data_IF_331392835159
#
_entry.id   IF_331392835159
#
_cell.length_a   1.000
_cell.length_b   1.000
_cell.length_c   1.000
_cell.angle_alpha   90.00
_cell.angle_beta   90.00
_cell.angle_gamma   90.00
#
_symmetry.space_group_name_H-M   'P 1'
#
loop_
_entity.id
_entity.type
_entity.pdbx_description
1 polymer ?
#
# COMPACT_ATOMS: atom_id res chain seq x y z
N UNK A 1 -26.81 6.12 35.45
CA UNK A 1 -27.11 7.16 34.37
C UNK A 1 -25.73 7.34 33.88
N UNK A 2 -24.95 6.71 33.50
CA UNK A 2 -23.86 6.33 32.57
C UNK A 2 -23.68 6.25 31.17
N UNK A 3 -24.89 5.87 30.90
CA UNK A 3 -24.93 4.77 29.36
C UNK A 3 -25.14 5.51 28.62
N UNK A 4 -25.68 6.98 28.43
CA UNK A 4 -26.12 7.61 27.65
C UNK A 4 -25.48 8.38 27.38
N UNK A 5 -24.61 9.36 28.10
CA UNK A 5 -23.25 10.05 27.66
C UNK A 5 -22.32 9.60 27.07
N UNK A 6 -21.82 8.39 27.03
CA UNK A 6 -20.81 7.83 26.04
C UNK A 6 -21.85 7.71 24.67
N UNK A 7 -22.89 7.24 24.30
CA UNK A 7 -23.48 6.92 23.33
C UNK A 7 -23.40 8.38 22.62
N UNK A 8 -23.81 9.63 23.00
CA UNK A 8 -23.58 11.16 22.56
C UNK A 8 -22.03 11.17 21.89
N UNK A 9 -21.32 11.05 22.71
CA UNK A 9 -19.95 11.75 22.42
C UNK A 9 -19.48 10.33 21.39
N UNK A 10 -19.72 9.23 21.18
CA UNK A 10 -19.59 8.49 19.91
C UNK A 10 -20.01 9.38 18.71
N UNK A 11 -21.19 9.27 18.49
CA UNK A 11 -21.70 10.15 17.44
C UNK A 11 -21.35 11.27 17.21
N UNK A 12 -20.77 11.61 17.91
CA UNK A 12 -20.12 13.47 17.42
C UNK A 12 -19.06 13.38 16.86
N UNK A 13 -18.26 12.67 17.68
CA UNK A 13 -16.78 12.39 17.02
C UNK A 13 -16.82 11.87 15.43
N UNK A 14 -17.72 10.53 15.25
CA UNK A 14 -18.25 9.99 14.26
C UNK A 14 -18.76 11.03 12.91
N UNK A 15 -19.15 11.81 13.21
CA UNK A 15 -20.15 12.79 12.36
C UNK A 15 -18.72 13.77 12.04
N UNK A 16 -17.96 14.53 13.10
CA UNK A 16 -17.13 14.83 12.42
C UNK A 16 -15.60 14.13 11.44
N UNK A 17 -15.16 13.03 11.98
CA UNK A 17 -14.59 12.44 11.39
C UNK A 17 -14.96 12.28 9.70
N UNK A 18 -16.29 12.20 9.47
CA UNK A 18 -17.03 11.67 8.14
C UNK A 18 -16.80 12.92 7.19
N UNK A 19 -16.56 14.10 7.79
CA UNK A 19 -16.59 15.55 7.67
C UNK A 19 -15.41 16.07 6.80
N UNK A 20 -14.03 15.89 7.86
CA UNK A 20 -12.68 15.68 7.56
C UNK A 20 -12.36 14.56 6.27
N UNK A 21 -12.67 13.27 6.46
CA UNK A 21 -13.05 12.55 5.04
C UNK A 21 -13.81 13.11 3.67
N UNK A 22 -14.77 14.18 3.99
CA UNK A 22 -14.85 14.58 3.07
C UNK A 22 -14.52 15.92 2.52
N UNK A 23 -13.64 16.30 3.28
CA UNK A 23 -13.11 17.26 2.79
C UNK A 23 -12.01 17.24 2.63
N UNK A 24 -10.87 16.06 3.07
CA UNK A 24 -10.29 15.35 2.17
C UNK A 24 -10.17 14.54 0.38
N UNK A 25 -11.46 14.53 0.36
CA UNK A 25 -11.61 13.92 -0.83
C UNK A 25 -12.44 15.28 -1.78
N UNK A 26 -12.42 15.94 -1.27
CA UNK A 26 -12.43 17.53 -1.98
C UNK A 26 -11.32 18.32 -2.52
N UNK A 27 -10.49 18.36 -1.40
CA UNK A 27 -8.99 18.41 -1.61
C UNK A 27 -8.69 17.88 -2.45
N UNK A 28 -8.84 16.61 -2.41
CA UNK A 28 -8.12 15.11 -3.70
C UNK A 28 -8.38 15.51 -5.31
N UNK A 29 -9.95 15.89 -4.89
CA UNK A 29 -10.36 16.07 -6.64
C UNK A 29 -9.85 17.29 -6.88
N UNK A 30 -9.56 18.41 -6.04
CA UNK A 30 -9.19 19.69 -6.74
C UNK A 30 -7.64 19.87 -7.14
N UNK A 31 -6.87 18.86 -6.75
CA UNK A 31 -5.41 18.25 -7.09
C UNK A 31 -4.59 19.30 -5.44
N UNK A 32 -5.56 19.61 -4.34
CA UNK A 32 -4.36 19.98 -3.34
C UNK A 32 -4.27 18.92 -2.35
N UNK A 33 -3.34 18.00 -2.90
CA UNK A 33 -2.90 16.77 -2.27
C UNK A 33 -1.87 16.86 -0.94
N UNK A 34 -1.89 18.01 -0.47
CA UNK A 34 -1.52 18.05 0.82
C UNK A 34 -2.66 18.31 1.61
N UNK A 35 -3.46 19.46 1.55
CA UNK A 35 -4.39 19.65 2.12
C UNK A 35 -5.06 18.43 2.25
N UNK A 36 -5.35 17.74 1.26
CA UNK A 36 -6.12 16.21 1.34
C UNK A 36 -5.59 15.46 2.23
N UNK A 37 -4.14 15.51 2.39
CA UNK A 37 -3.27 14.34 3.17
C UNK A 37 -3.69 14.72 5.10
N UNK A 38 -3.72 15.96 5.18
CA UNK A 38 -3.86 16.25 6.61
C UNK A 38 -5.62 16.18 7.18
N UNK A 39 -6.32 16.33 5.82
CA UNK A 39 -7.83 15.52 6.50
C UNK A 39 -8.03 14.45 6.51
N UNK A 40 -7.66 13.14 5.44
CA UNK A 40 -7.29 12.12 5.81
C UNK A 40 -6.30 11.65 7.14
N UNK A 41 -5.56 12.23 7.21
CA UNK A 41 -4.78 11.68 8.64
C UNK A 41 -5.25 12.22 9.93
N UNK A 42 -6.44 12.98 9.72
CA UNK A 42 -7.39 13.84 11.06
C UNK A 42 -9.02 13.05 11.07
N UNK A 43 -8.69 12.39 10.07
CA UNK A 43 -10.12 11.35 10.02
C UNK A 43 -9.92 9.85 10.66
N UNK A 44 -8.87 9.51 10.00
CA UNK A 44 -7.57 8.26 10.54
C UNK A 44 -7.57 8.07 12.08
N UNK A 45 -7.00 9.75 12.77
CA UNK A 45 -6.75 9.35 14.26
C UNK A 45 -8.36 9.53 14.96
N UNK A 46 -9.01 10.16 14.17
CA UNK A 46 -10.24 10.06 14.61
C UNK A 46 -11.15 8.05 14.53
N UNK A 47 -10.73 7.72 14.03
CA UNK A 47 -11.34 6.39 13.96
C UNK A 47 -12.11 5.89 12.55
N UNK A 48 -11.67 6.99 11.52
CA UNK A 48 -12.59 7.14 10.02
C UNK A 48 -11.89 5.57 9.47
N UNK A 49 -12.47 4.68 9.47
CA UNK A 49 -11.74 3.10 8.73
C UNK A 49 -11.26 3.43 7.24
N UNK A 50 -12.03 3.81 6.66
CA UNK A 50 -11.99 4.58 5.23
C UNK A 50 -10.85 5.32 5.09
N UNK A 51 -10.84 6.36 5.35
CA UNK A 51 -10.20 7.49 5.40
C UNK A 51 -8.32 7.18 5.10
N UNK A 52 -7.48 5.99 5.79
CA UNK A 52 -6.47 5.21 5.59
C UNK A 52 -6.11 4.78 4.11
N UNK A 53 -6.86 4.08 3.34
CA UNK A 53 -6.49 4.12 1.97
C UNK A 53 -6.53 5.11 1.52
N UNK A 54 -7.61 6.29 1.44
CA UNK A 54 -7.18 7.66 0.58
C UNK A 54 -5.84 8.51 1.06
N UNK A 55 -5.58 8.32 2.61
CA UNK A 55 -4.14 9.19 2.57
C UNK A 55 -3.24 8.26 1.48
N UNK A 56 -3.35 6.70 1.70
CA UNK A 56 -2.35 6.49 0.89
C UNK A 56 -2.56 6.57 -0.46
N UNK A 57 -3.80 7.20 -1.44
CA UNK A 57 -3.43 7.41 -2.70
C UNK A 57 -3.32 8.71 -2.80
N UNK A 58 -3.24 9.80 -1.68
CA UNK A 58 -2.60 10.81 -1.72
C UNK A 58 -1.29 11.01 -1.29
N UNK A 59 -0.71 9.90 -0.77
CA UNK A 59 0.56 9.64 -1.08
C UNK A 59 1.41 9.34 -2.30
N UNK A 60 0.95 8.98 -2.59
CA UNK A 60 1.04 8.62 -4.36
C UNK A 60 1.02 9.68 -5.01
N UNK A 61 -0.13 10.40 -5.36
CA UNK A 61 -0.01 11.70 -5.83
C UNK A 61 1.24 12.78 -5.53
N UNK A 62 1.26 12.70 -4.48
CA UNK A 62 2.14 13.51 -3.58
C UNK A 62 3.63 12.87 -3.98
N UNK A 63 4.01 11.62 -4.76
CA UNK A 63 5.52 10.92 -4.66
C UNK A 63 5.92 10.09 -3.96
N UNK A 64 5.59 9.84 -3.02
CA UNK A 64 5.41 9.52 -1.56
C UNK A 64 5.35 7.58 -1.48
N UNK A 65 5.67 7.04 -2.71
CA UNK A 65 5.18 5.44 -2.73
C UNK A 65 5.65 4.74 -1.47
N UNK A 66 6.70 4.82 -1.05
CA UNK A 66 6.87 3.65 0.08
C UNK A 66 5.96 3.78 1.84
N UNK A 67 5.36 5.42 1.77
CA UNK A 67 4.46 6.11 2.65
C UNK A 67 2.99 5.65 1.85
N UNK A 68 2.87 5.49 1.26
CA UNK A 68 1.69 5.11 0.51
C UNK A 68 1.58 3.57 1.01
N UNK A 69 2.79 2.46 0.14
CA UNK A 69 2.39 1.06 0.61
C UNK A 69 2.60 1.17 2.43
N UNK A 70 2.89 2.01 3.29
CA UNK A 70 3.01 1.51 4.58
C UNK A 70 1.42 2.14 5.12
N UNK A 71 0.38 3.23 4.50
CA UNK A 71 -1.12 3.65 4.45
C UNK A 71 -1.58 2.26 4.01
N UNK A 72 -1.16 1.73 2.72
CA UNK A 72 -2.43 1.01 2.36
C UNK A 72 -2.21 -0.51 3.26
N UNK A 73 -0.44 -0.80 3.60
CA UNK A 73 -0.76 -1.87 4.65
C UNK A 73 -0.16 -3.30 3.76
N UNK A 74 -0.54 -4.50 4.47
CA UNK A 74 -0.23 -5.73 4.27
C UNK A 74 -0.98 -6.57 3.10
N UNK A 75 -2.20 -6.14 3.68
CA UNK A 75 -3.35 -6.50 2.88
C UNK A 75 -3.66 -6.69 1.15
N UNK A 76 -4.02 -7.57 0.36
CA UNK A 76 -3.79 -7.32 -0.86
C UNK A 76 -5.57 -7.22 -0.88
N UNK A 77 -5.65 -6.08 -1.78
CA UNK A 77 -6.90 -5.32 -2.04
C UNK A 77 -7.77 -6.37 -2.88
N UNK A 78 -7.66 -7.66 -2.49
CA UNK A 78 -8.61 -8.51 -2.35
C UNK A 78 -10.12 -8.47 -2.13
N UNK A 79 -10.74 -7.78 -3.21
CA UNK A 79 -12.19 -7.94 -3.23
C UNK A 79 -11.86 -6.24 -3.07
N UNK A 80 -11.69 -5.10 -2.54
CA UNK A 80 -11.52 -3.76 -2.54
C UNK A 80 -12.07 -3.02 -3.50
N UNK A 81 -12.34 -1.88 -3.15
CA UNK A 81 -12.44 -0.62 -4.48
C UNK A 81 -11.29 -0.44 -5.22
N UNK A 82 -11.55 -1.09 -7.08
CA UNK A 82 -10.74 -0.71 -7.95
C UNK A 82 -9.98 0.24 -7.79
N UNK A 83 -10.33 1.23 -7.79
CA UNK A 83 -9.80 2.84 -7.48
C UNK A 83 -8.62 1.90 -6.52
N UNK A 84 -8.71 1.93 -5.24
CA UNK A 84 -7.64 1.77 -4.18
C UNK A 84 -6.68 0.68 -4.62
N UNK A 85 -7.06 -0.16 -5.47
CA UNK A 85 -6.44 -1.29 -6.16
C UNK A 85 -5.75 -0.47 -6.97
N UNK A 86 -5.81 0.09 -8.17
CA UNK A 86 -5.18 1.05 -9.13
C UNK A 86 -3.80 2.19 -8.55
N UNK A 87 -4.34 2.48 -7.16
CA UNK A 87 -3.69 3.28 -6.44
C UNK A 87 -2.09 2.46 -5.87
N UNK A 88 -2.72 1.78 -5.25
CA UNK A 88 -1.67 0.61 -4.71
C UNK A 88 -0.98 0.40 -5.85
N UNK A 89 -1.28 0.01 -6.98
CA UNK A 89 -0.58 -0.52 -7.91
C UNK A 89 0.95 0.42 -8.40
N UNK A 90 0.24 1.61 -8.52
CA UNK A 90 1.08 2.81 -8.80
C UNK A 90 1.92 2.88 -7.48
N UNK A 91 1.71 3.04 -5.84
CA UNK A 91 2.79 2.94 -5.34
C UNK A 91 3.92 1.68 -5.50
N UNK A 92 2.95 1.00 -5.82
CA UNK A 92 4.54 -0.47 -6.06
C UNK A 92 4.92 0.00 -7.19
N UNK A 93 4.47 0.55 -8.11
CA UNK A 93 5.10 0.88 -9.77
C UNK A 93 6.46 1.73 -9.83
N UNK A 94 5.80 2.90 -9.08
CA UNK A 94 6.82 4.23 -8.43
C UNK A 94 7.80 3.53 -6.97
N UNK A 95 7.42 2.65 -7.00
CA UNK A 95 8.78 2.42 -5.44
C UNK A 95 9.46 0.93 -6.50
N UNK A 96 8.90 0.79 -7.95
CA UNK A 96 9.60 -0.26 -8.71
C UNK A 96 9.58 -2.12 -8.11
N UNK A 97 8.48 -1.97 -8.14
CA UNK A 97 7.69 -3.06 -7.37
C UNK A 97 7.11 -3.78 -8.08
N UNK A 98 8.11 -3.95 -9.31
CA UNK A 98 6.61 -4.55 -10.48
C UNK A 98 6.56 -6.03 -10.02
N UNK A 99 6.71 -7.19 -9.54
CA UNK A 99 5.54 -7.85 -9.09
C UNK A 99 4.54 -7.81 -8.91
N UNK A 100 4.05 -6.79 -7.67
CA UNK A 100 3.49 -6.31 -6.48
C UNK A 100 2.93 -5.27 -7.78
N UNK A 101 2.97 -4.38 -8.82
CA UNK A 101 2.23 -3.89 -9.33
C UNK A 101 1.45 -4.63 -10.51
N UNK A 102 2.83 -5.76 -11.31
CA UNK A 102 1.46 -6.21 -12.47
C UNK A 102 0.19 -7.25 -11.43
N UNK A 103 0.68 -7.85 -10.23
CA UNK A 103 -0.02 -8.70 -9.55
C UNK A 103 -1.70 -7.67 -9.15
N UNK A 104 -1.32 -6.62 -8.52
CA UNK A 104 -2.50 -5.72 -8.04
C UNK A 104 -3.32 -5.31 -9.47
N UNK A 105 -2.13 -4.65 -10.85
CA UNK A 105 -2.81 -4.50 -11.65
C UNK A 105 -3.90 -5.35 -12.31
N UNK A 106 -3.75 -6.91 -12.52
CA UNK A 106 -4.26 -7.94 -13.13
C UNK A 106 -5.71 -8.17 -12.69
N UNK A 107 -6.19 -7.56 -11.80
CA UNK A 107 -7.47 -7.08 -10.90
C UNK A 107 -8.26 -5.96 -11.79
N UNK A 108 -7.84 -4.74 -11.81
CA UNK A 108 -8.14 -3.39 -11.65
C UNK A 108 -8.71 -3.33 -12.92
N UNK A 109 -8.27 -3.91 -14.24
CA UNK A 109 -8.60 -3.89 -15.44
C UNK A 109 -10.37 -4.72 -15.60
N UNK A 110 -10.82 -5.29 -15.15
CA UNK A 110 -12.09 -6.17 -15.28
C UNK A 110 -12.83 -5.06 -14.00
N UNK A 111 -12.25 -4.61 -13.55
CA UNK A 111 -12.98 -3.39 -11.81
C UNK A 111 -13.15 -2.17 -12.56
N UNK A 112 -12.87 -1.45 -13.05
CA UNK A 112 -12.01 -0.65 -13.32
C UNK A 112 -13.00 -0.22 -14.81
N UNK A 113 -13.39 1.36 -14.36
CA UNK A 113 -13.31 2.48 -15.76
C UNK A 113 -12.67 2.15 -17.09
N UNK A 114 -12.93 2.30 -18.13
CA UNK A 114 -12.33 1.98 -19.57
C UNK A 114 -11.11 2.81 -19.13
N UNK A 115 -11.17 4.11 -19.16
CA UNK A 115 -10.10 5.44 -18.54
C UNK A 115 -8.71 4.10 -17.65
N UNK A 116 -9.43 3.67 -16.97
CA UNK A 116 -8.54 3.09 -15.81
C UNK A 116 -7.49 2.11 -16.27
N UNK A 117 -8.64 0.78 -16.50
CA UNK A 117 -8.32 0.01 -17.48
C UNK A 117 -6.92 0.45 -18.87
N UNK A 118 -7.76 0.91 -19.33
CA UNK A 118 -6.76 1.34 -20.39
C UNK A 118 -5.23 1.68 -19.50
N UNK A 119 -5.08 2.77 -19.14
CA UNK A 119 -3.65 2.95 -17.95
C UNK A 119 -3.50 1.83 -17.64
N UNK A 120 -3.95 0.79 -16.83
CA UNK A 120 -3.27 -0.50 -16.38
C UNK A 120 -2.93 -1.54 -17.05
N UNK A 121 -3.61 -1.04 -18.37
CA UNK A 121 -3.10 -2.15 -19.28
C UNK A 121 -1.57 -1.90 -20.12
N UNK A 122 -1.25 -0.38 -20.56
CA UNK A 122 -0.10 0.18 -20.20
C UNK A 122 0.73 0.07 -19.33
N UNK A 123 0.69 -0.22 -17.83
CA UNK A 123 0.95 -0.22 -17.23
C UNK A 123 2.02 -1.38 -17.33
N UNK A 124 1.20 -2.41 -17.12
CA UNK A 124 1.41 -3.84 -17.41
C UNK A 124 2.37 -4.80 -18.80
N UNK A 125 2.38 -3.58 -19.66
CA UNK A 125 2.98 -4.53 -20.72
C UNK A 125 4.45 -3.39 -20.41
N UNK A 126 4.57 -2.41 -19.88
CA UNK A 126 5.91 -2.00 -19.48
C UNK A 126 6.72 -2.51 -18.56
N UNK A 127 5.42 -2.99 -17.62
CA UNK A 127 6.36 -3.90 -16.75
C UNK A 127 6.53 -5.22 -17.04
N UNK A 128 6.17 -6.28 -17.93
CA UNK A 128 6.27 -7.27 -18.81
C UNK A 128 7.32 -7.14 -19.66
N UNK A 129 8.11 -6.20 -20.16
CA UNK A 129 9.11 -5.55 -20.80
C UNK A 129 10.20 -5.46 -19.80
N UNK A 130 10.33 -4.71 -18.79
CA UNK A 130 11.30 -4.16 -18.04
C UNK A 130 11.43 -6.43 -16.78
N UNK A 131 10.58 -6.80 -16.44
CA UNK A 131 10.63 -8.51 -16.23
C UNK A 131 10.94 -9.43 -16.89
N UNK A 132 11.07 -9.17 -18.30
CA UNK A 132 11.06 -10.05 -19.80
C UNK A 132 12.45 -10.91 -18.95
N UNK A 133 14.26 -10.34 -18.68
CA UNK A 133 15.10 -11.27 -18.63
C UNK A 133 14.69 -11.73 -17.19
N UNK A 134 16.20 -12.78 -16.97
CA UNK A 134 15.98 -13.09 -15.82
C UNK A 134 16.56 -12.07 -14.57
N UNK A 135 16.17 -11.69 -13.56
CA UNK A 135 16.71 -10.87 -12.92
C UNK A 135 18.21 -10.76 -12.06
N UNK A 136 18.56 -9.67 -12.27
CA UNK A 136 20.21 -9.78 -11.50
C UNK A 136 20.01 -10.33 -10.36
N UNK A 137 21.53 -10.94 -9.55
CA UNK A 137 21.59 -10.85 -7.94
C UNK A 137 21.76 -9.45 -7.62
N UNK A 138 22.12 -8.17 -8.13
CA UNK A 138 22.03 -7.12 -7.59
C UNK A 138 20.79 -6.53 -7.36
N UNK A 139 19.81 -6.86 -8.31
CA UNK A 139 18.16 -6.15 -8.06
C UNK A 139 17.84 -7.15 -6.91
N UNK A 140 18.21 -8.51 -6.42
CA UNK A 140 17.80 -8.69 -5.58
C UNK A 140 17.94 -8.39 -3.89
N UNK A 141 19.34 -8.10 -4.46
CA UNK A 141 19.80 -7.59 -3.12
C UNK A 141 19.56 -5.92 -2.67
N UNK A 142 19.23 -5.46 -4.02
CA UNK A 142 18.41 -4.28 -3.56
C UNK A 142 17.03 -4.23 -2.97
N UNK A 143 16.52 -4.81 -2.90
CA UNK A 143 15.26 -5.47 -2.48
C UNK A 143 15.37 -5.59 -0.93
N UNK A 144 16.15 -6.76 -0.60
CA UNK A 144 16.36 -7.28 0.52
C UNK A 144 16.89 -6.33 1.29
N UNK A 145 18.17 -5.52 0.72
CA UNK A 145 18.86 -4.08 1.35
C UNK A 145 17.55 -3.34 2.07
N UNK A 146 16.38 -3.04 1.10
CA UNK A 146 15.51 -1.56 1.40
C UNK A 146 14.52 -2.46 2.53
N UNK A 147 14.25 -3.88 1.98
CA UNK A 147 12.96 -4.40 3.13
C UNK A 147 14.33 -4.49 4.49
N UNK A 148 14.98 -4.90 4.68
CA UNK A 148 15.89 -4.47 6.04
C UNK A 148 15.92 -2.83 6.55
N UNK A 149 16.26 -2.13 5.82
CA UNK A 149 16.10 -0.86 6.23
C UNK A 149 14.57 -0.58 6.44
N UNK A 150 13.74 -0.49 5.63
CA UNK A 150 12.37 -0.31 6.15
C UNK A 150 11.54 -0.98 7.67
N UNK A 151 12.14 -2.37 7.94
CA UNK A 151 11.85 -3.02 8.50
C UNK A 151 12.61 -2.43 10.23
N UNK A 152 13.89 -1.90 10.15
CA UNK A 152 14.93 -0.62 11.09
C UNK A 152 13.90 0.59 11.43
N UNK A 153 13.28 1.21 10.30
CA UNK A 153 12.22 2.53 10.44
C UNK A 153 11.54 2.09 10.55
N UNK A 154 10.67 0.89 10.88
CA UNK A 154 9.29 0.51 11.66
C UNK A 154 8.42 1.21 11.02
N UNK A 155 8.79 0.51 9.53
CA UNK A 155 7.44 0.42 8.05
C UNK A 155 7.37 -0.35 7.90
N UNK A 156 6.49 -1.90 8.77
CA UNK A 156 6.32 -3.23 8.63
C UNK A 156 6.11 -3.61 7.24
N UNK A 157 4.80 -2.73 6.94
CA UNK A 157 4.41 -2.59 5.26
C UNK A 157 4.57 -2.68 4.19
N UNK A 158 5.61 -1.41 4.42
CA UNK A 158 6.60 -0.95 3.08
C UNK A 158 7.59 -2.02 2.81
N UNK A 159 8.55 -2.53 4.52
CA UNK A 159 9.27 -3.73 4.45
C UNK A 159 8.78 -4.68 3.86
N UNK A 160 7.39 -5.64 4.10
CA UNK A 160 6.95 -6.54 3.73
C UNK A 160 6.91 -6.85 2.14
N UNK A 161 6.30 -5.33 1.32
CA UNK A 161 6.51 -5.03 0.11
C UNK A 161 7.74 -5.59 -0.56
N UNK A 162 8.67 -4.92 -0.34
CA UNK A 162 9.94 -5.19 -0.53
C UNK A 162 10.63 -6.85 -0.71
N UNK A 163 10.29 -7.38 0.68
CA UNK A 163 10.58 -8.71 0.88
C UNK A 163 9.71 -9.51 0.39
N UNK A 164 9.14 -9.03 -0.14
CA UNK A 164 7.97 -9.72 -1.41
C UNK A 164 8.42 -9.84 -2.62
N UNK A 165 8.77 -8.44 -2.74
CA UNK A 165 9.36 -8.64 -4.46
C UNK A 165 10.64 -9.52 -4.62
N UNK A 166 11.58 -9.33 -3.24
CA UNK A 166 13.07 -10.11 -3.44
C UNK A 166 12.31 -11.28 -3.78
N UNK A 167 11.72 -12.04 -2.77
CA UNK A 167 11.41 -13.12 -2.96
C UNK A 167 10.87 -14.45 -3.97
N UNK A 168 9.98 -13.14 -5.22
CA UNK A 168 9.41 -13.36 -6.29
C UNK A 168 10.88 -13.19 -7.25
N UNK A 169 11.52 -12.04 -7.09
CA UNK A 169 12.76 -11.97 -8.14
C UNK A 169 13.67 -13.30 -8.15
N UNK A 170 13.85 -13.56 -6.71
CA UNK A 170 14.56 -14.86 -6.29
C UNK A 170 13.91 -16.11 -7.63
N UNK A 171 12.78 -15.90 -7.19
CA UNK A 171 11.94 -16.93 -7.76
C UNK A 171 12.11 -17.46 -9.13
N UNK A 172 12.36 -15.93 -9.95
CA UNK A 172 12.38 -16.36 -11.70
C UNK A 172 14.31 -16.61 -12.07
N UNK A 173 14.90 -16.72 -10.90
CA UNK A 173 16.37 -17.01 -11.47
C UNK A 173 16.42 -18.16 -11.16
N UNK A 174 17.19 -18.74 -12.03
CA UNK A 174 17.31 -20.38 -12.04
C UNK A 174 18.06 -20.82 -10.59
N UNK A 175 18.79 -20.13 -10.44
CA UNK A 175 19.85 -20.47 -8.99
C UNK A 175 18.70 -20.12 -7.77
N UNK A 176 17.62 -19.96 -7.67
CA UNK A 176 16.95 -19.48 -6.36
C UNK A 176 17.91 -18.29 -6.15
N UNK A 177 18.35 -17.41 -5.84
CA UNK A 177 19.71 -16.46 -5.20
C UNK A 177 19.11 -15.76 -4.44
N UNK A 178 19.33 -16.29 -2.72
CA UNK A 178 18.73 -15.41 -1.90
C UNK A 178 16.91 -15.73 -1.40
N UNK A 179 17.01 -16.73 -2.15
CA UNK A 179 15.50 -16.78 -1.81
C UNK A 179 14.69 -17.08 -0.67
N UNK A 180 15.74 -18.00 -0.01
CA UNK A 180 15.38 -18.22 1.67
C UNK A 180 15.29 -17.18 2.70
N UNK A 181 16.36 -16.67 2.57
CA UNK A 181 16.79 -15.05 3.00
C UNK A 181 15.43 -14.44 3.03
N UNK A 182 15.23 -13.81 2.01
CA UNK A 182 14.09 -13.30 1.60
C UNK A 182 12.62 -13.83 2.05
N UNK A 183 12.62 -14.87 2.29
CA UNK A 183 11.34 -15.38 2.98
C UNK A 183 11.05 -15.54 4.26
N UNK A 184 12.61 -15.55 5.41
CA UNK A 184 13.17 -15.84 6.37
C UNK A 184 12.42 -14.22 6.93
N UNK A 185 12.81 -13.05 6.12
CA UNK A 185 12.87 -11.55 6.43
C UNK A 185 11.31 -11.20 6.46
N UNK A 186 10.68 -12.21 5.54
CA UNK A 186 9.20 -11.60 5.28
C UNK A 186 8.31 -12.22 6.31
N UNK A 187 8.60 -13.76 6.87
CA UNK A 187 7.78 -14.15 8.37
C UNK A 187 8.15 -13.40 9.64
N UNK A 188 9.78 -12.91 9.19
CA UNK A 188 10.05 -11.86 11.03
C UNK A 188 9.09 -11.03 10.79
N UNK A 189 9.13 -10.29 9.65
CA UNK A 189 8.10 -9.35 9.50
C UNK A 189 6.51 -9.20 9.98
N UNK A 190 6.36 -10.99 9.47
CA UNK A 190 4.71 -11.26 9.53
C UNK A 190 4.27 -11.22 10.86
N UNK A 191 5.20 -11.90 11.76
CA UNK A 191 5.00 -12.70 13.07
C UNK A 191 5.51 -11.14 13.81
N UNK A 192 6.09 -10.21 13.46
CA UNK A 192 6.20 -8.69 14.39
C UNK A 192 4.81 -8.08 14.44
N UNK A 193 4.18 -8.48 13.07
CA UNK A 193 3.13 -7.25 12.86
C UNK A 193 1.82 -7.79 13.47
N UNK A 194 1.52 -9.00 13.71
CA UNK A 194 0.72 -9.89 14.57
C UNK A 194 1.09 -9.86 16.32
N UNK A 195 2.47 -10.05 16.35
CA UNK A 195 2.14 -9.84 18.03
C UNK A 195 1.78 -8.44 18.39
N UNK A 196 2.43 -6.89 17.34
CA UNK A 196 1.89 -5.66 18.06
C UNK A 196 0.55 -5.57 18.00
N UNK A 197 -0.64 -6.24 17.00
CA UNK A 197 -2.27 -6.40 16.65
C UNK A 197 -2.25 -7.16 17.90
N UNK A 198 -2.05 -8.18 18.69
CA UNK A 198 -2.23 -9.14 19.30
C UNK A 198 -2.07 -8.35 21.34
N UNK A 199 -1.62 -7.13 21.19
CA UNK A 199 -1.18 -6.34 22.39
C UNK A 199 -2.52 -5.52 22.93
N UNK A 200 -3.00 -5.85 23.77
CA UNK A 200 -4.55 -5.01 24.37
C UNK A 200 -4.56 -3.50 24.36
#
# INVERSE_FOLDING_TARGET
>A
MHALILLGVALAAGADAGEHLLAGARHFREGRYTEALVEFRVAERMGDPDARPYAGATLVKLGRPEEALEAFGTGAAAGGDALIAYYQALACYDARLYLCADALLAGVGERSGPRVAAEAARLRADIARTLRAEPSTAAVDFYLARCQALGGERRPAAAAAFCREAAGLSARRRDGYRRDDARKLLAGLTARAEAAEARP
#
